data_IF_350397260848
#
_entry.id   IF_350397260848
#
_cell.length_a   1.000
_cell.length_b   1.000
_cell.length_c   1.000
_cell.angle_alpha   90.00
_cell.angle_beta   90.00
_cell.angle_gamma   90.00
#
_symmetry.space_group_name_H-M   'P 1'
#
loop_
_entity.id
_entity.type
_entity.pdbx_description
1 polymer ?
#
# COMPACT_ATOMS: atom_id res chain seq x y z
N UNK A 1 -3.65 4.85 -8.75
CA UNK A 1 -3.11 5.07 -7.19
C UNK A 1 -2.36 3.98 -6.97
N UNK A 2 -3.10 2.57 -6.65
CA UNK A 2 -2.51 1.40 -6.73
C UNK A 2 -1.21 1.22 -7.58
N UNK A 3 -1.12 1.54 -8.40
CA UNK A 3 -0.36 1.17 -9.40
C UNK A 3 0.83 1.70 -9.15
N UNK A 4 0.81 2.96 -8.91
CA UNK A 4 1.89 3.98 -8.44
C UNK A 4 2.39 3.88 -7.51
N UNK A 5 1.91 3.32 -6.27
CA UNK A 5 2.73 2.86 -5.27
C UNK A 5 3.02 1.47 -5.15
N UNK A 6 2.87 0.72 -6.06
CA UNK A 6 3.26 -0.39 -6.41
C UNK A 6 4.84 -0.40 -7.14
N UNK A 7 4.73 1.26 -8.26
CA UNK A 7 5.62 0.62 -9.14
C UNK A 7 6.99 1.63 -8.26
N UNK A 8 6.68 2.51 -7.03
CA UNK A 8 7.42 3.04 -6.34
C UNK A 8 7.80 2.01 -5.43
N UNK A 9 7.27 0.97 -4.97
CA UNK A 9 7.56 -0.17 -4.12
C UNK A 9 8.84 -0.80 -4.91
N UNK A 10 8.37 -0.99 -5.91
CA UNK A 10 9.50 -1.36 -6.79
C UNK A 10 11.25 -1.11 -7.22
N UNK A 11 11.04 0.22 -7.00
CA UNK A 11 11.97 1.09 -6.97
C UNK A 11 12.73 1.10 -5.37
N UNK A 12 11.87 0.91 -4.51
CA UNK A 12 12.47 0.88 -2.86
C UNK A 12 13.04 -0.42 -3.03
N UNK A 13 12.09 -1.61 -3.45
CA UNK A 13 13.57 -2.70 -3.52
C UNK A 13 14.64 -2.76 -4.33
N UNK A 14 14.92 -2.02 -5.49
CA UNK A 14 15.93 -1.78 -6.40
C UNK A 14 16.98 -0.91 -5.20
N UNK A 15 16.42 -0.41 -4.47
CA UNK A 15 17.37 0.85 -3.49
C UNK A 15 17.82 -0.44 -2.45
N UNK A 16 17.44 -1.05 -1.78
CA UNK A 16 17.73 -2.08 -0.57
C UNK A 16 16.75 -1.56 0.33
N UNK A 17 16.01 -0.74 0.25
CA UNK A 17 15.04 0.18 1.22
C UNK A 17 13.54 -1.16 1.70
N UNK A 18 14.41 -1.98 2.03
CA UNK A 18 12.67 -3.42 1.98
C UNK A 18 11.63 -2.64 3.26
N UNK A 19 12.06 -2.28 3.97
CA UNK A 19 10.93 -1.43 5.29
C UNK A 19 9.72 -0.26 4.41
N UNK A 20 10.15 0.48 3.66
CA UNK A 20 9.70 1.50 2.91
C UNK A 20 8.85 0.40 1.57
N UNK A 21 9.56 -0.40 0.76
CA UNK A 21 8.88 -1.41 0.25
C UNK A 21 7.98 -1.97 0.69
N UNK A 22 8.02 -2.41 1.87
CA UNK A 22 6.82 -3.37 2.42
C UNK A 22 5.97 -2.36 2.97
N UNK A 23 5.86 -1.01 3.59
CA UNK A 23 4.64 -0.14 3.30
C UNK A 23 4.00 0.39 2.25
N UNK A 24 5.05 0.72 1.29
CA UNK A 24 4.44 0.77 -0.10
C UNK A 24 3.84 -0.57 -0.60
N UNK A 25 3.99 -1.61 -0.65
CA UNK A 25 2.99 -2.52 -1.17
C UNK A 25 2.02 -2.90 -0.06
N UNK A 26 2.09 -3.16 0.81
CA UNK A 26 0.75 -3.32 1.73
C UNK A 26 -0.19 -1.84 1.50
N UNK A 27 0.00 -0.59 1.53
CA UNK A 27 -0.86 0.59 1.16
C UNK A 27 -1.49 -0.12 -0.07
N UNK A 28 -0.56 -0.38 -1.20
CA UNK A 28 -1.59 -0.96 -2.57
C UNK A 28 -2.31 -1.90 -2.80
N UNK A 29 -1.39 -3.08 -1.87
CA UNK A 29 -2.82 -4.04 -1.67
C UNK A 29 -4.27 -3.83 -1.06
N UNK A 30 -3.57 -2.77 0.23
CA UNK A 30 -5.39 -2.20 0.67
C UNK A 30 -6.35 -1.54 -0.72
N UNK A 31 -5.58 -0.55 -1.12
CA UNK A 31 -6.27 0.04 -2.00
C UNK A 31 -6.91 -0.52 -3.20
N UNK A 32 -6.29 -1.57 -3.60
CA UNK A 32 -6.99 -2.68 -4.20
C UNK A 32 -7.92 -3.56 -4.21
N UNK A 33 -8.06 -3.93 -2.48
CA UNK A 33 -8.69 -4.83 -2.08
C UNK A 33 -9.91 -3.78 -1.65
N UNK A 34 -10.20 -2.54 -1.39
CA UNK A 34 -11.27 -1.40 -1.33
C UNK A 34 -11.76 -1.27 -2.73
N UNK A 35 -11.52 -0.98 -3.62
CA UNK A 35 -11.53 -0.94 -4.93
C UNK A 35 -12.06 -2.13 -5.83
N UNK A 36 -11.88 -3.23 -5.61
CA UNK A 36 -12.42 -4.45 -6.03
C UNK A 36 -11.42 -4.83 -6.83
N UNK A 37 -10.08 -4.44 -7.37
CA UNK A 37 -9.40 -4.51 -8.31
C UNK A 37 -8.43 -5.72 -8.28
N UNK A 38 -8.63 -6.54 -8.98
CA UNK A 38 -7.21 -7.70 -9.27
C UNK A 38 -6.17 -6.83 -10.02
N UNK A 39 -5.15 -7.58 -9.45
CA UNK A 39 -4.21 -7.35 -10.52
C UNK A 39 -3.83 -7.52 -11.87
N UNK A 40 -3.25 -7.21 -12.88
CA UNK A 40 -3.17 -8.04 -14.19
C UNK A 40 -2.41 -9.24 -14.01
N UNK A 41 -2.41 -10.35 -14.95
CA UNK A 41 -1.68 -11.96 -14.73
C UNK A 41 0.13 -11.34 -15.63
N UNK A 42 0.29 -10.10 -15.90
CA UNK A 42 1.66 -9.46 -17.11
C UNK A 42 2.34 -9.14 -15.56
N UNK A 43 1.80 -8.55 -14.65
CA UNK A 43 2.45 -7.56 -13.08
C UNK A 43 2.27 -8.65 -12.53
N UNK A 44 1.95 -9.64 -12.52
CA UNK A 44 1.32 -10.41 -11.08
C UNK A 44 3.17 -11.17 -10.74
N UNK A 45 3.58 -12.01 -11.77
CA UNK A 45 5.06 -12.28 -11.43
C UNK A 45 6.24 -10.95 -10.75
N UNK A 46 6.18 -9.89 -11.70
CA UNK A 46 7.29 -8.97 -10.69
C UNK A 46 6.80 -8.89 -9.46
N UNK A 47 5.43 -8.58 -8.97
CA UNK A 47 5.09 -8.02 -7.84
C UNK A 47 5.02 -9.02 -7.31
N UNK A 48 4.94 -10.71 -7.13
CA UNK A 48 5.45 -11.68 -6.25
C UNK A 48 6.68 -11.66 -6.24
N UNK A 49 7.54 -11.91 -6.87
CA UNK A 49 8.87 -11.76 -6.71
C UNK A 49 9.55 -10.66 -5.86
N UNK A 50 9.21 -9.07 -6.00
CA UNK A 50 9.49 -7.98 -5.49
C UNK A 50 8.87 -8.03 -3.51
N UNK A 51 7.69 -8.46 -4.02
CA UNK A 51 7.28 -8.83 -2.58
C UNK A 51 8.16 -10.12 -1.92
N UNK A 52 8.53 -11.06 -2.81
CA UNK A 52 9.20 -11.97 -1.53
C UNK A 52 10.42 -11.87 -1.58
N UNK A 53 11.10 -10.91 -2.32
CA UNK A 53 12.65 -10.09 -1.64
C UNK A 53 12.33 -9.34 -0.72
N UNK A 54 11.35 -8.79 -0.27
CA UNK A 54 11.28 -7.50 0.40
C UNK A 54 10.89 -8.33 1.57
N UNK A 55 10.31 -9.54 1.81
CA UNK A 55 9.96 -10.15 2.86
C UNK A 55 11.01 -11.02 3.59
N UNK A 56 12.03 -11.72 2.42
CA UNK A 56 13.43 -12.11 3.19
C UNK A 56 14.79 -11.32 3.40
N UNK A 57 14.77 -10.15 2.70
CA UNK A 57 15.18 -9.00 3.82
C UNK A 57 15.03 -8.73 4.64
N UNK A 58 13.70 -8.31 4.95
CA UNK A 58 13.45 -7.83 6.49
C UNK A 58 13.11 -9.57 7.82
N UNK A 59 12.19 -10.25 6.82
CA UNK A 59 12.54 -11.41 7.89
C UNK A 59 10.86 -11.55 8.33
N UNK A 60 9.95 -12.18 8.14
CA UNK A 60 9.05 -12.38 8.61
C UNK A 60 8.10 -11.19 9.43
N UNK A 61 8.62 -11.37 10.47
CA UNK A 61 7.76 -10.59 11.77
C UNK A 61 8.13 -8.76 11.37
N UNK A 62 9.28 -7.95 10.55
CA UNK A 62 9.31 -7.13 10.45
C UNK A 62 8.93 -6.69 8.84
N UNK A 63 8.17 -7.52 7.92
CA UNK A 63 7.91 -7.26 6.98
C UNK A 63 6.38 -7.17 7.28
N UNK A 64 5.64 -8.12 7.99
CA UNK A 64 4.48 -8.04 8.81
C UNK A 64 4.45 -6.51 9.35
N UNK A 65 4.89 -6.46 10.12
CA UNK A 65 5.03 -4.96 10.71
C UNK A 65 5.01 -3.76 9.77
N UNK A 66 5.93 -3.71 9.00
CA UNK A 66 5.91 -2.63 7.91
C UNK A 66 4.68 -2.90 6.83
N UNK A 67 4.01 -4.22 6.36
CA UNK A 67 3.22 -4.00 5.46
C UNK A 67 1.72 -3.48 6.00
N UNK A 68 1.67 -3.90 8.08
CA UNK A 68 0.56 -3.44 8.67
C UNK A 68 0.58 -1.98 8.65
N UNK A 69 1.90 -1.32 8.61
CA UNK A 69 2.05 0.04 8.98
C UNK A 69 1.28 0.79 7.35
N UNK A 70 1.55 0.49 6.88
CA UNK A 70 1.47 0.63 5.06
C UNK A 70 0.41 0.61 5.02
N UNK A 71 -0.81 -0.54 5.24
CA UNK A 71 -2.19 -0.84 5.12
C UNK A 71 -3.29 0.21 5.90
N UNK A 72 -2.43 0.23 7.34
CA UNK A 72 -3.26 1.78 8.11
C UNK A 72 -3.44 2.87 7.53
N UNK A 73 -2.14 3.34 6.77
CA UNK A 73 -1.76 4.53 6.43
C UNK A 73 -3.18 5.15 5.05
N UNK A 74 -3.54 3.96 4.68
CA UNK A 74 -5.07 3.79 3.76
C UNK A 74 -6.35 4.14 4.36
N UNK A 75 -6.16 3.32 5.35
CA UNK A 75 -7.34 3.57 6.32
C UNK A 75 -7.57 4.56 6.87
N UNK A 76 -6.57 5.42 7.11
CA UNK A 76 -6.31 7.14 8.11
C UNK A 76 -6.90 7.72 6.80
N UNK A 77 -6.02 7.87 5.75
CA UNK A 77 -6.70 8.43 4.73
C UNK A 77 -7.52 8.72 3.81
N UNK A 78 -8.21 7.47 4.17
CA UNK A 78 -10.10 7.70 3.97
C UNK A 78 -10.99 7.91 5.08
N UNK A 79 -10.59 7.60 6.06
CA UNK A 79 -11.16 8.08 7.11
C UNK A 79 -10.69 9.35 7.42
N UNK A 80 -9.78 10.14 7.06
CA UNK A 80 -9.76 11.88 7.05
C UNK A 80 -10.44 12.63 5.95
N UNK A 81 -10.30 11.75 4.60
CA UNK A 81 -10.94 12.36 3.36
C UNK A 81 -13.08 12.22 3.67
N UNK A 82 -13.10 10.88 4.24
CA UNK A 82 -14.88 11.13 4.27
C UNK A 82 -14.82 11.92 5.95
N UNK A 83 -14.16 12.37 6.50
CA UNK A 83 -14.37 13.51 7.61
C UNK A 83 -14.60 14.74 7.08
N UNK A 84 -13.36 15.19 6.31
CA UNK A 84 -13.64 16.34 5.85
C UNK A 84 -14.71 16.28 4.77
N UNK A 85 -15.04 15.79 3.72
CA UNK A 85 -15.69 15.61 3.33
C UNK A 85 -17.90 16.04 3.79
N UNK A 86 -17.96 15.35 4.90
CA UNK A 86 -19.11 15.38 6.12
C UNK A 86 -18.98 17.08 6.58
N UNK A 87 -17.78 17.30 6.94
CA UNK A 87 -17.67 18.98 7.65
C UNK A 87 -18.26 20.16 6.50
N UNK A 88 -18.36 19.84 5.39
CA UNK A 88 -18.73 20.77 4.24
C UNK A 88 -20.23 20.69 3.85
N UNK A 89 -21.20 19.91 4.39
CA UNK A 89 -22.26 19.47 4.30
C UNK A 89 -22.99 19.62 5.23
N UNK A 90 -22.60 20.49 6.59
CA UNK A 90 -22.93 20.81 7.60
C UNK A 90 -22.92 22.44 8.23
N UNK A 91 -23.25 23.00 7.16
CA UNK A 91 -23.65 24.87 7.56
C UNK A 91 -24.33 25.28 6.20
N UNK A 92 -25.46 25.49 5.85
CA UNK A 92 -25.89 26.80 5.34
C UNK A 92 -27.35 26.91 6.45
N UNK A 93 -27.41 27.65 7.54
CA UNK A 93 -28.63 28.03 8.03
C UNK A 93 -28.85 29.59 7.61
#
# INVERSE_FOLDING_TARGET
>A
MAESLEALAALAVQHDSYAEAARLFGAASTLRDQMGLARWPVQMASYDSDVNDTRKALGEDAFAAAWAEGAALTVDAAVAYAGRAHGERRRRE
#
